data_IF_622718100404
#
_entry.id   IF_622718100404
#
_cell.length_a   1.000
_cell.length_b   1.000
_cell.length_c   1.000
_cell.angle_alpha   90.00
_cell.angle_beta   90.00
_cell.angle_gamma   90.00
#
_symmetry.space_group_name_H-M   'P 1'
#
loop_
_entity.id
_entity.type
_entity.pdbx_description
1 polymer ?
#
# COMPACT_ATOMS: atom_id res chain seq x y z
N UNK A 1 31.37 -45.31 -26.01
CA UNK A 1 30.82 -46.10 -25.01
C UNK A 1 31.38 -47.12 -24.10
N UNK A 2 31.19 -46.10 -22.69
CA UNK A 2 31.35 -46.95 -21.67
C UNK A 2 30.70 -46.01 -20.51
N UNK A 3 29.68 -46.86 -19.80
CA UNK A 3 28.65 -46.58 -19.31
C UNK A 3 28.79 -46.86 -17.87
N UNK A 4 29.41 -46.57 -16.59
CA UNK A 4 29.34 -46.63 -15.85
C UNK A 4 28.69 -45.64 -14.54
N UNK A 5 27.28 -46.31 -14.23
CA UNK A 5 26.62 -45.77 -12.81
C UNK A 5 26.75 -46.50 -11.81
N UNK A 6 27.04 -45.71 -10.62
CA UNK A 6 26.16 -46.57 -9.60
C UNK A 6 26.20 -45.44 -8.45
N UNK A 7 25.07 -45.54 -7.89
CA UNK A 7 24.21 -45.35 -6.57
C UNK A 7 24.61 -43.95 -5.74
N UNK A 8 22.82 -43.13 -5.77
CA UNK A 8 22.31 -43.52 -4.68
C UNK A 8 22.76 -43.69 -3.41
N UNK A 9 23.21 -42.14 -3.00
CA UNK A 9 22.39 -41.76 -0.79
C UNK A 9 21.76 -40.91 -1.02
N UNK A 10 20.54 -41.54 0.00
CA UNK A 10 19.54 -40.66 0.26
C UNK A 10 19.98 -40.11 1.66
N UNK A 11 20.35 -39.08 2.17
CA UNK A 11 20.85 -38.63 3.62
C UNK A 11 19.39 -37.82 4.16
N UNK A 12 19.39 -38.32 4.84
CA UNK A 12 17.81 -37.84 5.88
C UNK A 12 17.89 -36.10 6.19
N UNK A 13 17.03 -35.51 6.11
CA UNK A 13 17.56 -33.96 6.96
C UNK A 13 16.18 -34.46 8.11
N UNK A 14 17.67 -34.11 9.41
CA UNK A 14 16.98 -34.07 10.48
C UNK A 14 16.53 -32.41 10.26
N UNK A 15 15.17 -32.13 11.23
CA UNK A 15 14.60 -31.00 11.55
C UNK A 15 15.50 -30.46 12.71
N UNK A 16 16.08 -28.90 12.48
CA UNK A 16 16.52 -28.29 13.29
C UNK A 16 15.39 -26.32 13.21
N UNK A 17 14.19 -26.69 14.55
CA UNK A 17 13.52 -25.71 14.37
C UNK A 17 14.64 -24.24 15.05
N UNK A 18 14.74 -23.34 14.86
CA UNK A 18 14.60 -21.63 15.07
C UNK A 18 14.87 -20.47 13.86
N UNK A 19 13.61 -20.60 13.23
CA UNK A 19 14.18 -19.21 12.65
C UNK A 19 13.12 -18.33 13.63
N UNK A 20 13.52 -17.35 14.08
CA UNK A 20 13.67 -16.12 15.09
C UNK A 20 13.03 -15.27 14.14
N UNK A 21 11.63 -15.29 13.42
CA UNK A 21 11.04 -14.36 12.78
C UNK A 21 11.08 -13.12 13.98
N UNK A 22 11.38 -12.30 14.20
CA UNK A 22 10.89 -10.98 14.48
C UNK A 22 9.94 -10.52 13.63
N UNK A 23 8.65 -10.92 13.68
CA UNK A 23 7.41 -10.51 13.05
C UNK A 23 6.98 -8.92 14.20
N UNK A 24 7.39 -8.09 13.47
CA UNK A 24 6.91 -6.60 14.21
C UNK A 24 5.43 -6.58 14.04
N UNK A 25 4.38 -7.00 14.09
CA UNK A 25 2.69 -6.83 14.52
C UNK A 25 2.62 -6.04 14.88
N UNK A 26 2.07 -5.04 14.06
CA UNK A 26 1.84 -3.96 14.53
C UNK A 26 0.23 -4.30 14.28
N UNK A 27 0.05 -4.53 16.15
CA UNK A 27 -1.34 -4.66 16.51
C UNK A 27 -1.81 -2.77 16.88
N UNK A 28 -2.46 -2.35 16.15
CA UNK A 28 -3.34 -1.11 16.13
C UNK A 28 -4.52 -1.44 15.24
N UNK A 29 -5.43 -2.45 15.75
CA UNK A 29 -6.46 -2.03 14.95
C UNK A 29 -7.90 -3.17 15.31
N UNK A 30 -7.57 -4.22 15.88
CA UNK A 30 -8.54 -4.94 16.72
C UNK A 30 -8.83 -4.45 18.22
N UNK A 31 -8.47 -3.66 18.98
CA UNK A 31 -8.78 -3.44 20.60
C UNK A 31 -10.29 -2.34 19.85
N UNK A 32 -10.07 -1.53 19.10
CA UNK A 32 -11.70 -0.85 19.16
C UNK A 32 -12.87 -1.43 18.57
N UNK A 33 -12.88 -2.47 17.91
CA UNK A 33 -14.07 -3.58 17.27
C UNK A 33 -14.88 -4.41 18.72
N UNK A 34 -14.07 -4.53 19.65
CA UNK A 34 -14.67 -5.44 20.59
C UNK A 34 -14.82 -4.45 21.38
N UNK A 35 -15.14 -3.13 21.82
CA UNK A 35 -16.11 -2.60 22.70
C UNK A 35 -17.17 -1.96 21.96
N UNK A 36 -17.29 -2.37 20.70
CA UNK A 36 -18.90 -1.83 20.36
C UNK A 36 -19.56 -2.65 20.29
N UNK A 37 -19.58 -4.18 20.54
CA UNK A 37 -20.15 -5.07 20.68
C UNK A 37 -20.81 -4.99 21.99
N UNK A 38 -20.41 -4.61 23.22
CA UNK A 38 -21.16 -4.82 24.67
C UNK A 38 -22.05 -3.40 24.84
N UNK A 39 -22.09 -2.58 23.69
CA UNK A 39 -23.00 -1.39 24.24
C UNK A 39 -24.54 -1.73 23.48
N UNK A 40 -24.46 -2.63 22.52
CA UNK A 40 -26.15 -2.81 21.80
C UNK A 40 -26.62 -3.72 22.79
N UNK A 41 -25.71 -4.68 23.68
CA UNK A 41 -26.75 -5.80 24.50
C UNK A 41 -27.25 -4.79 25.91
N UNK A 42 -27.24 -3.67 25.87
CA UNK A 42 -27.86 -3.27 27.15
C UNK A 42 -29.08 -2.52 27.07
N UNK A 43 -29.24 -1.80 26.03
CA UNK A 43 -30.25 -1.27 25.04
C UNK A 43 -31.68 -1.77 25.23
N UNK A 44 -31.48 -3.56 24.72
CA UNK A 44 -32.86 -4.28 24.70
C UNK A 44 -33.14 -5.13 26.06
N UNK A 45 -32.44 -4.22 26.88
CA UNK A 45 -33.14 -4.86 28.68
C UNK A 45 -34.30 -3.84 28.91
N UNK A 46 -34.37 -2.49 28.68
CA UNK A 46 -34.74 -1.38 29.30
C UNK A 46 -36.43 -1.15 28.96
N UNK A 47 -36.86 -2.16 27.97
CA UNK A 47 -37.93 -1.60 27.34
C UNK A 47 -39.57 -2.43 28.10
N UNK A 48 -39.19 -3.22 29.23
CA UNK A 48 -39.85 -4.28 29.34
C UNK A 48 -39.80 -4.09 31.18
N UNK A 49 -40.57 -3.11 31.66
CA UNK A 49 -41.24 -2.96 32.70
C UNK A 49 -41.94 -1.54 32.88
N UNK A 50 -42.43 -0.98 32.44
CA UNK A 50 -43.46 0.11 32.96
C UNK A 50 -45.07 -0.12 32.98
N UNK A 51 -45.62 -0.15 34.69
CA UNK A 51 -46.75 -0.47 34.76
C UNK A 51 -48.25 -0.02 33.90
N UNK A 52 -48.82 -0.60 33.64
CA UNK A 52 -49.74 -0.24 33.06
C UNK A 52 -51.04 0.94 33.97
N UNK A 53 -50.91 2.00 33.83
CA UNK A 53 -52.06 2.50 34.47
C UNK A 53 -53.10 2.19 33.42
N UNK A 54 -54.07 2.45 34.61
CA UNK A 54 -55.50 2.21 34.21
C UNK A 54 -55.88 3.46 33.63
N UNK A 55 -56.20 3.76 32.81
CA UNK A 55 -56.83 4.96 32.40
C UNK A 55 -58.17 4.67 32.13
N UNK A 56 -58.90 5.42 32.92
CA UNK A 56 -60.69 5.40 33.42
C UNK A 56 -60.69 6.39 31.55
N UNK A 57 -61.27 5.45 30.70
CA UNK A 57 -61.96 6.36 29.81
C UNK A 57 -63.56 7.13 29.84
N UNK A 58 -63.35 8.26 29.54
CA UNK A 58 -64.48 9.35 29.20
C UNK A 58 -64.79 9.12 28.37
N UNK A 59 -66.28 8.96 27.95
CA UNK A 59 -66.98 8.85 26.47
C UNK A 59 -67.09 10.12 25.82
N UNK A 60 -66.01 10.47 24.97
CA UNK A 60 -66.18 11.82 24.27
C UNK A 60 -67.10 11.66 23.23
N UNK A 61 -68.46 12.41 23.07
CA UNK A 61 -69.37 12.77 22.06
C UNK A 61 -68.45 13.45 20.80
N UNK A 62 -68.37 13.09 19.63
CA UNK A 62 -68.95 13.60 18.13
C UNK A 62 -67.85 14.15 17.58
N UNK A 63 -66.66 13.77 17.47
CA UNK A 63 -65.84 14.38 16.51
C UNK A 63 -65.73 13.72 14.69
N UNK A 64 -66.69 13.75 13.86
CA UNK A 64 -66.42 13.29 12.87
C UNK A 64 -65.32 13.22 12.33
N UNK A 65 -64.46 12.27 12.49
CA UNK A 65 -62.74 12.30 11.79
C UNK A 65 -63.52 12.30 10.15
N UNK A 66 -62.90 13.45 9.68
CA UNK A 66 -62.39 13.55 8.41
C UNK A 66 -61.30 12.45 8.11
N UNK A 67 -61.85 11.61 7.10
CA UNK A 67 -60.96 10.86 6.63
C UNK A 67 -60.03 11.07 5.86
N UNK A 68 -58.56 11.61 6.57
CA UNK A 68 -57.69 12.12 6.17
C UNK A 68 -57.03 11.46 4.95
N UNK A 69 -56.69 11.53 3.43
CA UNK A 69 -56.47 10.68 2.63
C UNK A 69 -55.36 9.71 3.43
N UNK A 70 -55.53 8.27 2.68
CA UNK A 70 -54.94 7.34 2.71
C UNK A 70 -53.52 7.74 2.25
N UNK A 71 -52.63 8.11 2.76
CA UNK A 71 -51.03 7.89 2.73
C UNK A 71 -50.82 6.59 2.03
N UNK A 72 -50.23 6.62 0.25
CA UNK A 72 -50.56 5.50 -0.44
C UNK A 72 -49.19 4.83 0.02
N UNK A 73 -49.19 3.79 -0.33
CA UNK A 73 -47.69 2.82 -0.16
C UNK A 73 -47.41 2.61 -1.15
N UNK A 74 -47.72 2.74 -2.41
CA UNK A 74 -46.49 2.60 -3.41
C UNK A 74 -45.35 3.84 -3.38
N UNK A 75 -45.56 5.34 -3.47
CA UNK A 75 -44.70 6.22 -2.93
C UNK A 75 -43.50 5.21 -2.03
N UNK A 76 -43.62 4.71 -0.95
CA UNK A 76 -43.22 4.44 0.06
C UNK A 76 -41.90 3.21 -0.57
N UNK A 77 -42.75 2.43 -1.26
CA UNK A 77 -41.97 1.28 -1.45
C UNK A 77 -41.23 1.66 -2.69
N UNK A 78 -41.28 2.47 -3.45
CA UNK A 78 -40.38 3.19 -4.52
C UNK A 78 -39.42 4.07 -4.22
N UNK A 79 -39.48 4.75 -2.37
CA UNK A 79 -38.24 5.40 -1.98
C UNK A 79 -37.56 4.20 -1.61
N UNK A 80 -38.54 3.38 -1.36
CA UNK A 80 -37.40 2.02 -0.50
C UNK A 80 -35.90 1.46 -1.25
N UNK A 81 -36.75 1.19 -2.41
CA UNK A 81 -36.24 0.72 -4.01
C UNK A 81 -34.43 1.32 -3.96
N UNK A 82 -34.92 2.56 -4.01
CA UNK A 82 -34.20 4.18 -4.40
C UNK A 82 -33.24 3.82 -3.34
N UNK A 83 -33.55 3.67 -1.95
CA UNK A 83 -32.77 3.67 -0.85
C UNK A 83 -31.94 2.28 -1.13
N UNK A 84 -31.86 1.08 -1.57
CA UNK A 84 -31.17 -0.32 -1.56
C UNK A 84 -30.70 0.29 -2.79
N UNK A 85 -30.92 0.72 -4.04
CA UNK A 85 -30.36 0.73 -5.25
C UNK A 85 -28.99 1.91 -4.67
N UNK A 86 -29.20 2.95 -4.30
CA UNK A 86 -28.46 3.92 -3.80
C UNK A 86 -27.23 2.86 -3.01
N UNK A 87 -27.98 2.07 -1.66
CA UNK A 87 -26.76 1.76 -0.86
C UNK A 87 -25.96 0.81 -1.46
N UNK A 88 -26.60 -0.21 -2.22
CA UNK A 88 -25.53 -1.24 -3.44
C UNK A 88 -24.51 -0.35 -4.09
N UNK A 89 -25.29 1.48 -4.63
CA UNK A 89 -23.71 1.85 -5.47
C UNK A 89 -22.94 2.37 -4.45
N UNK A 90 -23.35 2.99 -3.22
CA UNK A 90 -22.07 3.46 -1.62
C UNK A 90 -21.45 2.26 -1.60
N UNK A 91 -21.91 0.55 -1.86
CA UNK A 91 -21.27 -0.31 -1.34
C UNK A 91 -19.94 -0.13 -2.07
N UNK A 92 -20.54 -0.34 -3.56
CA UNK A 92 -19.23 -0.63 -5.25
C UNK A 92 -18.32 1.00 -4.61
N UNK A 93 -18.63 1.98 -4.66
CA UNK A 93 -17.85 3.13 -4.33
C UNK A 93 -16.70 2.87 -3.35
N UNK A 94 -17.42 2.51 -2.07
CA UNK A 94 -16.16 2.09 -1.23
C UNK A 94 -15.52 0.93 -1.09
N UNK A 95 -15.99 -0.02 -2.06
CA UNK A 95 -14.82 -1.12 -2.31
C UNK A 95 -13.90 -0.35 -3.34
N UNK A 96 -14.29 -0.03 -4.21
CA UNK A 96 -13.72 0.53 -6.10
C UNK A 96 -12.37 1.85 -5.03
N UNK A 97 -12.63 2.42 -4.05
CA UNK A 97 -11.72 3.29 -3.74
C UNK A 97 -10.91 2.90 -2.27
N UNK A 98 -10.80 1.65 -2.29
CA UNK A 98 -9.60 0.70 -1.34
C UNK A 98 -8.21 1.55 -1.67
N UNK A 99 -7.41 1.78 -0.64
CA UNK A 99 -6.04 2.38 -1.29
C UNK A 99 -6.10 3.37 -2.16
N UNK A 100 -7.33 3.93 -2.64
CA UNK A 100 -7.11 5.56 -3.62
C UNK A 100 -7.73 6.56 -3.51
N UNK A 101 -7.89 7.21 -1.89
CA UNK A 101 -7.73 8.12 -1.50
C UNK A 101 -6.98 8.54 -0.40
N UNK A 102 -6.75 10.00 -0.95
CA UNK A 102 -5.75 10.58 0.45
C UNK A 102 -6.09 10.80 2.08
N UNK A 103 -6.98 11.34 2.33
CA UNK A 103 -7.46 10.67 3.63
C UNK A 103 -8.57 9.54 3.96
N UNK A 104 -8.83 8.39 4.86
CA UNK A 104 -9.26 7.67 4.94
C UNK A 104 -10.49 7.95 5.77
N UNK A 105 -11.27 9.42 6.57
CA UNK A 105 -11.89 10.01 6.60
C UNK A 105 -13.10 9.92 5.67
N UNK A 106 -13.07 10.43 4.81
CA UNK A 106 -14.40 10.38 3.85
C UNK A 106 -14.40 8.83 3.35
N UNK A 107 -13.98 7.63 3.46
CA UNK A 107 -14.38 6.57 3.04
C UNK A 107 -15.55 5.88 4.75
N UNK A 108 -14.56 6.18 5.79
CA UNK A 108 -15.07 5.98 7.37
C UNK A 108 -16.65 6.70 7.22
N UNK A 109 -16.52 7.86 6.94
CA UNK A 109 -17.81 8.78 6.61
C UNK A 109 -19.08 7.81 5.90
N UNK A 110 -18.77 7.22 4.43
CA UNK A 110 -19.45 6.71 4.10
C UNK A 110 -19.80 5.15 4.11
N UNK A 111 -18.70 4.79 5.15
CA UNK A 111 -19.44 3.16 5.77
C UNK A 111 -20.62 3.47 6.72
N UNK A 112 -20.10 4.61 7.56
CA UNK A 112 -21.38 5.33 8.82
C UNK A 112 -22.65 5.62 8.03
N UNK A 113 -22.66 5.96 6.93
CA UNK A 113 -24.03 6.20 6.72
C UNK A 113 -24.44 5.11 6.14
N UNK A 114 -23.75 4.36 5.31
CA UNK A 114 -24.53 2.78 5.25
C UNK A 114 -25.00 2.05 6.01
N UNK A 115 -24.59 2.05 7.25
CA UNK A 115 -24.93 1.52 8.47
C UNK A 115 -26.05 2.27 8.66
N UNK A 116 -26.27 3.70 8.37
CA UNK A 116 -27.21 4.31 9.04
C UNK A 116 -28.49 3.72 8.03
N UNK A 117 -28.10 3.89 6.64
CA UNK A 117 -29.38 3.44 5.40
C UNK A 117 -29.62 1.89 5.85
N UNK A 118 -29.04 1.53 6.19
CA UNK A 118 -29.55 0.01 6.55
C UNK A 118 -30.24 -0.49 7.66
N UNK A 119 -29.71 0.44 8.53
CA UNK A 119 -30.97 0.45 9.55
C UNK A 119 -32.31 1.45 9.56
N UNK A 120 -32.35 1.93 8.41
CA UNK A 120 -33.59 2.63 8.17
C UNK A 120 -34.35 1.63 7.23
N UNK A 121 -33.40 1.49 5.92
CA UNK A 121 -34.82 0.18 5.56
C UNK A 121 -35.14 -0.83 6.11
N UNK A 122 -34.53 -1.54 7.03
CA UNK A 122 -35.04 -2.42 8.18
C UNK A 122 -36.27 -1.83 9.09
N UNK A 123 -36.03 -0.59 9.88
CA UNK A 123 -37.36 0.16 10.60
C UNK A 123 -38.57 0.00 9.56
N UNK A 124 -38.09 0.90 8.15
CA UNK A 124 -39.24 1.49 7.29
C UNK A 124 -39.74 0.03 6.49
N UNK A 125 -39.04 -0.91 6.36
CA UNK A 125 -39.98 -2.34 6.13
C UNK A 125 -40.65 -3.48 7.16
N UNK A 126 -40.17 -2.88 8.58
CA UNK A 126 -40.99 -3.19 9.91
C UNK A 126 -42.31 -2.38 9.36
N UNK A 127 -42.45 -1.39 9.31
CA UNK A 127 -43.75 -0.35 8.87
C UNK A 127 -44.41 -0.86 8.29
N UNK A 128 -44.19 -1.76 6.48
CA UNK A 128 -45.17 -1.71 6.20
C UNK A 128 -45.68 -3.31 6.16
N UNK A 129 -45.21 -4.01 7.05
CA UNK A 129 -46.01 -5.28 7.94
C UNK A 129 -47.16 -5.03 9.12
N UNK A 130 -47.34 -3.87 9.42
CA UNK A 130 -48.54 -3.64 10.23
C UNK A 130 -49.71 -3.79 9.84
N UNK A 131 -50.70 -4.90 10.38
CA UNK A 131 -52.17 -4.86 9.84
C UNK A 131 -52.76 -3.93 9.66
N UNK A 132 -53.62 -3.47 8.15
CA UNK A 132 -54.02 -2.40 7.55
C UNK A 132 -55.15 -1.96 8.77
N UNK A 133 -54.94 -0.13 9.26
CA UNK A 133 -55.94 0.15 9.88
C UNK A 133 -55.25 0.29 11.69
N UNK A 134 -54.08 -0.53 11.64
CA UNK A 134 -53.28 -0.39 12.92
C UNK A 134 -52.33 0.72 12.98
N UNK A 135 -52.01 1.08 11.91
CA UNK A 135 -50.75 2.31 12.00
C UNK A 135 -51.28 3.38 12.54
N UNK A 136 -50.57 3.71 13.13
CA UNK A 136 -50.70 5.34 13.70
C UNK A 136 -50.94 6.71 12.33
N UNK A 137 -51.43 7.57 12.26
CA UNK A 137 -51.76 8.06 11.28
C UNK A 137 -50.73 8.86 11.16
N UNK A 138 -50.06 9.19 9.99
CA UNK A 138 -49.20 9.90 9.40
C UNK A 138 -47.16 9.22 9.56
N UNK A 139 -47.54 7.96 10.27
CA UNK A 139 -46.18 7.27 10.54
C UNK A 139 -45.94 6.66 8.63
N UNK A 140 -46.22 6.89 7.18
CA UNK A 140 -45.86 6.27 6.45
C UNK A 140 -45.17 7.48 5.76
N UNK A 141 -45.96 8.41 6.11
CA UNK A 141 -45.35 9.88 5.61
C UNK A 141 -43.99 10.57 6.24
N UNK A 142 -44.16 10.37 7.81
CA UNK A 142 -42.80 10.12 8.48
C UNK A 142 -41.51 9.55 7.89
N UNK A 143 -41.81 8.15 7.84
CA UNK A 143 -40.85 7.20 7.02
C UNK A 143 -40.36 7.66 5.87
N UNK A 144 -41.28 7.75 4.47
CA UNK A 144 -40.90 8.15 3.13
C UNK A 144 -40.16 9.61 3.55
N UNK A 145 -40.54 10.15 4.44
CA UNK A 145 -39.08 11.80 4.40
C UNK A 145 -37.93 11.07 5.05
N UNK A 146 -38.10 10.36 5.79
CA UNK A 146 -36.68 9.95 6.41
C UNK A 146 -36.12 9.29 5.37
N UNK A 147 -36.77 8.02 4.84
CA UNK A 147 -35.85 7.69 4.04
C UNK A 147 -35.64 8.85 2.44
N UNK A 148 -36.26 9.26 2.18
CA UNK A 148 -35.70 10.47 0.98
C UNK A 148 -34.58 11.07 1.75
N UNK A 149 -34.60 11.36 2.59
CA UNK A 149 -33.38 12.32 3.17
C UNK A 149 -31.73 11.29 3.83
N UNK A 150 -32.24 9.83 3.68
CA UNK A 150 -31.01 8.93 3.79
C UNK A 150 -30.36 8.77 2.28
N UNK A 151 -31.66 8.62 1.53
CA UNK A 151 -31.38 8.96 -0.22
C UNK A 151 -30.49 9.92 -0.31
N UNK A 152 -30.79 10.74 0.31
CA UNK A 152 -29.62 12.11 -0.40
C UNK A 152 -28.12 12.34 0.41
N UNK A 153 -28.80 12.05 1.53
CA UNK A 153 -27.41 11.96 2.71
C UNK A 153 -26.41 10.77 1.96
N UNK A 154 -26.35 9.74 1.63
CA UNK A 154 -25.31 8.55 1.00
C UNK A 154 -25.52 8.98 -0.35
N UNK A 155 -25.77 9.72 -1.27
CA UNK A 155 -25.97 10.19 -2.86
C UNK A 155 -24.32 10.87 -2.14
N UNK A 156 -24.92 12.37 -1.31
CA UNK A 156 -23.55 13.27 -0.67
C UNK A 156 -22.51 12.53 -0.75
N UNK A 157 -22.31 11.11 0.23
CA UNK A 157 -21.12 10.59 0.52
C UNK A 157 -20.44 9.54 -0.52
N UNK A 158 -21.23 8.98 -1.55
CA UNK A 158 -20.47 8.44 -2.72
C UNK A 158 -20.12 9.41 -3.22
N UNK A 159 -20.54 10.97 -3.59
CA UNK A 159 -19.71 11.90 -5.00
C UNK A 159 -18.19 12.29 -3.75
N UNK A 160 -18.58 12.34 -1.99
CA UNK A 160 -17.39 13.24 -1.68
C UNK A 160 -16.16 11.68 -1.55
N UNK A 161 -16.76 10.46 -1.72
CA UNK A 161 -15.65 9.68 -1.95
C UNK A 161 -15.05 9.20 -3.44
N UNK A 162 -15.84 9.80 -4.52
CA UNK A 162 -15.39 10.20 -5.63
C UNK A 162 -14.81 11.27 -6.11
N UNK A 163 -14.94 12.94 -5.61
CA UNK A 163 -13.85 13.41 -5.30
C UNK A 163 -12.27 13.49 -4.92
N UNK A 164 -12.71 12.33 -3.63
CA UNK A 164 -11.64 12.17 -2.69
C UNK A 164 -10.21 11.11 -3.73
N UNK A 165 -11.42 10.25 -4.38
CA UNK A 165 -10.18 9.22 -5.57
C UNK A 165 -10.16 10.36 -6.43
N UNK A 166 -10.89 10.88 -7.38
CA UNK A 166 -10.06 11.99 -8.28
C UNK A 166 -8.81 12.71 -8.05
N UNK A 167 -9.15 13.40 -6.62
CA UNK A 167 -7.79 13.92 -6.09
C UNK A 167 -6.57 13.19 -5.89
N UNK A 168 -6.58 12.09 -5.28
CA UNK A 168 -5.07 11.13 -5.08
C UNK A 168 -4.68 10.13 -6.44
N UNK A 169 -5.95 10.48 -7.62
CA UNK A 169 -5.36 9.91 -8.94
C UNK A 169 -4.77 11.19 -9.49
N UNK A 170 -4.96 12.59 -9.14
CA UNK A 170 -4.52 13.71 -9.50
C UNK A 170 -3.17 13.78 -9.19
N UNK A 171 -2.81 13.70 -8.01
CA UNK A 171 -1.58 13.61 -7.01
C UNK A 171 -0.66 12.87 -7.32
N UNK A 172 -1.23 11.48 -7.53
CA UNK A 172 -0.20 10.51 -8.50
C UNK A 172 0.68 10.99 -9.79
N UNK A 173 -0.73 11.24 -10.53
CA UNK A 173 -0.04 11.92 -11.76
C UNK A 173 1.46 12.91 -11.84
N UNK A 174 1.23 13.76 -10.65
CA UNK A 174 1.30 14.77 -10.31
C UNK A 174 2.83 14.41 -9.52
N UNK A 175 3.12 12.92 -9.15
CA UNK A 175 4.32 12.39 -8.44
C UNK A 175 5.25 11.86 -9.90
N UNK A 176 4.04 11.25 -10.56
CA UNK A 176 5.00 10.41 -11.70
C UNK A 176 5.52 11.47 -12.60
N UNK A 177 5.31 12.60 -12.92
CA UNK A 177 5.26 13.92 -13.32
C UNK A 177 6.84 14.25 -13.08
N UNK A 178 6.96 14.71 -11.33
CA UNK A 178 8.08 15.37 -10.83
C UNK A 178 9.09 14.39 -11.20
N UNK A 179 8.85 13.15 -10.49
CA UNK A 179 9.91 11.74 -10.97
C UNK A 179 10.55 11.69 -12.96
N UNK A 180 9.97 11.82 -13.43
CA UNK A 180 10.21 11.76 -14.87
C UNK A 180 11.30 12.82 -15.27
N UNK A 181 10.53 14.22 -14.39
CA UNK A 181 11.74 15.66 -14.85
C UNK A 181 13.08 15.04 -14.17
N UNK A 182 12.26 15.04 -12.66
CA UNK A 182 14.10 14.24 -12.17
C UNK A 182 15.03 13.47 -12.73
N UNK A 183 14.03 12.36 -13.40
CA UNK A 183 15.09 11.37 -14.24
C UNK A 183 15.95 12.18 -15.37
N UNK A 184 14.88 13.10 -16.03
CA UNK A 184 15.56 13.63 -17.36
C UNK A 184 16.95 14.66 -16.89
N UNK A 185 16.70 15.42 -15.58
CA UNK A 185 17.21 16.28 -15.32
C UNK A 185 18.63 15.75 -14.67
N UNK A 186 18.54 14.64 -14.04
CA UNK A 186 19.85 13.66 -14.04
C UNK A 186 20.52 13.11 -14.95
N UNK A 187 19.94 12.55 -15.89
CA UNK A 187 20.22 12.35 -17.23
C UNK A 187 21.11 13.04 -17.86
N UNK A 188 20.88 14.77 -17.96
CA UNK A 188 21.24 15.55 -18.29
C UNK A 188 22.38 16.60 -17.41
N UNK A 189 22.44 15.94 -16.55
CA UNK A 189 23.53 16.69 -15.42
C UNK A 189 24.75 15.22 -15.95
N UNK A 190 24.58 14.29 -16.03
CA UNK A 190 25.51 13.34 -15.76
C UNK A 190 26.27 13.47 -17.85
N UNK A 191 25.06 13.80 -18.88
CA UNK A 191 25.87 14.28 -20.17
C UNK A 191 26.61 15.33 -19.85
N UNK A 192 26.48 16.84 -19.41
CA UNK A 192 27.22 17.66 -18.84
C UNK A 192 28.79 17.08 -18.58
N UNK A 193 28.84 16.23 -17.46
CA UNK A 193 29.57 15.50 -16.74
C UNK A 193 30.49 14.86 -17.49
N UNK A 194 30.01 13.85 -18.98
CA UNK A 194 30.71 13.53 -19.58
C UNK A 194 31.65 14.58 -20.17
N UNK A 195 30.95 15.64 -20.89
CA UNK A 195 31.13 16.16 -22.30
C UNK A 195 32.59 16.95 -21.04
N UNK A 196 32.36 17.49 -20.17
CA UNK A 196 32.89 18.30 -18.92
C UNK A 196 34.37 17.53 -18.60
N UNK A 197 34.34 16.19 -18.61
CA UNK A 197 35.57 15.66 -18.55
C UNK A 197 36.39 15.16 -19.30
N UNK A 198 36.69 15.84 -20.25
CA UNK A 198 37.38 15.63 -21.90
C UNK A 198 38.77 16.29 -21.04
N UNK A 199 39.71 15.54 -20.64
CA UNK A 199 41.29 15.10 -20.57
C UNK A 199 41.73 15.77 -19.14
N UNK A 200 41.48 14.87 -18.25
CA UNK A 200 42.22 14.83 -17.24
C UNK A 200 42.66 13.84 -17.52
N UNK A 201 44.20 13.75 -17.68
CA UNK A 201 45.26 12.69 -18.26
C UNK A 201 45.45 11.76 -17.31
N UNK A 202 44.88 11.07 -17.97
CA UNK A 202 45.52 9.08 -17.22
C UNK A 202 46.67 9.11 -16.04
N UNK A 203 45.68 9.21 -15.08
CA UNK A 203 46.42 8.80 -14.09
C UNK A 203 47.54 7.32 -14.22
N UNK A 204 48.39 7.63 -14.86
CA UNK A 204 48.95 5.98 -14.90
C UNK A 204 49.42 5.46 -13.69
N UNK A 205 48.34 4.18 -13.70
CA UNK A 205 48.05 3.35 -12.94
C UNK A 205 46.89 2.63 -12.46
N UNK A 206 46.83 1.69 -12.22
CA UNK A 206 45.79 0.61 -11.65
C UNK A 206 45.35 1.02 -10.03
N UNK A 207 44.22 2.19 -9.62
CA UNK A 207 43.89 2.57 -8.75
C UNK A 207 43.65 1.69 -7.60
N UNK A 208 43.35 0.38 -7.84
CA UNK A 208 42.42 -0.83 -6.96
C UNK A 208 42.55 -1.86 -8.03
N UNK A 209 42.67 -2.58 -6.61
CA UNK A 209 42.58 -4.19 -7.49
C UNK A 209 41.36 -4.50 -6.53
N UNK A 210 40.20 -5.03 -6.88
CA UNK A 210 39.48 -5.91 -5.84
C UNK A 210 38.95 -7.14 -6.49
N UNK A 211 39.05 -8.25 -5.44
CA UNK A 211 38.99 -9.65 -6.01
C UNK A 211 37.67 -10.44 -5.31
N UNK A 212 36.95 -10.55 -6.45
CA UNK A 212 35.25 -11.10 -6.16
C UNK A 212 35.57 -12.65 -5.81
N UNK A 213 35.37 -12.98 -4.65
CA UNK A 213 35.32 -14.24 -3.91
C UNK A 213 34.65 -15.53 -4.34
N UNK A 214 33.03 -14.85 -4.53
CA UNK A 214 31.95 -16.32 -5.03
C UNK A 214 31.11 -15.13 -5.53
N UNK A 215 29.96 -15.82 -6.25
CA UNK A 215 29.01 -15.45 -6.84
C UNK A 215 27.76 -15.90 -5.47
N UNK A 216 27.03 -14.76 -5.19
CA UNK A 216 25.40 -15.38 -4.38
C UNK A 216 25.18 -13.58 -3.72
N UNK A 217 24.30 -14.27 -2.60
CA UNK A 217 23.50 -12.89 -2.39
C UNK A 217 23.91 -12.14 -0.54
N UNK A 218 23.35 -11.91 -0.19
CA UNK A 218 22.76 -11.39 1.54
C UNK A 218 23.91 -12.23 2.12
N UNK A 219 24.11 -13.68 2.49
CA UNK A 219 24.57 -14.48 3.48
C UNK A 219 26.20 -14.64 2.93
N UNK A 220 26.47 -14.39 1.70
CA UNK A 220 28.26 -14.80 1.06
C UNK A 220 28.92 -13.07 1.47
N UNK A 221 27.59 -12.12 1.15
CA UNK A 221 28.43 -10.48 1.62
C UNK A 221 28.52 -10.54 3.25
N UNK A 222 27.35 -11.04 4.19
CA UNK A 222 27.42 -11.22 5.49
C UNK A 222 28.78 -12.21 5.98
N UNK A 223 29.19 -13.33 5.10
CA UNK A 223 30.08 -14.17 5.38
C UNK A 223 31.80 -12.99 5.53
N UNK A 224 31.69 -12.04 5.16
CA UNK A 224 32.54 -10.74 5.07
C UNK A 224 34.09 -11.67 4.87
N UNK A 225 34.42 -12.12 3.72
CA UNK A 225 35.27 -12.69 3.19
C UNK A 225 35.76 -12.32 1.73
N UNK A 226 35.22 -10.74 1.44
CA UNK A 226 35.66 -10.29 0.29
C UNK A 226 34.06 -9.32 -0.35
N UNK A 227 34.70 -9.42 -1.78
CA UNK A 227 33.43 -8.85 -2.82
C UNK A 227 32.81 -10.00 -2.91
N UNK A 228 31.38 -9.86 -3.22
CA UNK A 228 30.46 -11.35 -3.80
C UNK A 228 29.49 -10.57 -5.31
N UNK A 229 29.72 -11.35 -6.00
CA UNK A 229 28.92 -11.27 -7.23
C UNK A 229 27.99 -10.90 -7.36
N UNK A 230 26.68 -10.64 -7.56
CA UNK A 230 25.65 -10.67 -7.41
C UNK A 230 24.82 -10.71 -8.65
N UNK A 231 24.77 -11.71 -9.28
CA UNK A 231 24.22 -12.06 -10.99
C UNK A 231 22.94 -11.60 -11.39
N UNK A 232 21.85 -11.83 -10.41
CA UNK A 232 20.51 -11.26 -10.74
C UNK A 232 20.65 -9.96 -10.81
N UNK A 233 21.22 -8.72 -10.00
CA UNK A 233 21.27 -7.53 -10.27
C UNK A 233 22.48 -6.93 -11.31
N UNK A 234 23.21 -8.08 -11.07
CA UNK A 234 24.19 -7.96 -12.42
C UNK A 234 23.58 -7.88 -13.71
N UNK A 235 22.51 -8.94 -14.19
CA UNK A 235 21.68 -9.29 -15.13
C UNK A 235 20.50 -8.22 -15.60
N UNK A 236 19.97 -8.08 -14.15
CA UNK A 236 18.70 -6.63 -14.02
C UNK A 236 19.69 -5.53 -14.63
N UNK A 237 20.48 -4.77 -14.35
CA UNK A 237 21.42 -3.84 -14.67
C UNK A 237 22.13 -3.80 -16.36
N UNK A 238 22.03 -4.71 -16.85
CA UNK A 238 22.90 -5.71 -17.75
C UNK A 238 24.58 -5.53 -18.25
N UNK A 239 25.10 -5.52 -16.81
CA UNK A 239 26.36 -6.01 -16.58
C UNK A 239 26.85 -7.16 -16.38
N UNK A 240 28.10 -7.10 -16.83
CA UNK A 240 28.81 -8.85 -16.78
C UNK A 240 29.03 -8.81 -15.32
N UNK A 241 29.13 -8.09 -14.26
CA UNK A 241 29.03 -8.52 -12.44
C UNK A 241 28.65 -7.22 -11.94
N UNK A 242 27.96 -7.67 -10.70
CA UNK A 242 28.12 -6.69 -9.83
C UNK A 242 28.17 -7.28 -8.26
N UNK A 243 29.63 -6.21 -8.05
CA UNK A 243 30.81 -6.30 -6.99
C UNK A 243 29.80 -6.19 -5.60
N UNK A 244 29.83 -6.67 -4.68
CA UNK A 244 29.23 -6.27 -3.34
C UNK A 244 29.43 -6.74 -1.96
N UNK A 245 29.96 -5.71 -1.02
CA UNK A 245 30.61 -5.91 -0.01
C UNK A 245 30.15 -5.09 1.32
N UNK A 246 30.34 -5.82 2.68
CA UNK A 246 30.22 -4.71 3.42
C UNK A 246 31.55 -3.65 3.48
N UNK A 247 31.14 -2.47 4.07
CA UNK A 247 32.29 -1.79 4.76
C UNK A 247 33.60 -2.01 5.02
N UNK A 248 33.31 -2.73 6.50
CA UNK A 248 34.67 -3.01 7.41
C UNK A 248 35.51 -4.32 6.66
N UNK A 249 34.75 -5.18 5.53
CA UNK A 249 34.74 -6.49 4.81
C UNK A 249 36.11 -5.97 4.11
N UNK A 250 36.41 -4.69 3.56
CA UNK A 250 36.84 -4.61 2.14
C UNK A 250 36.89 -3.51 1.31
N UNK A 251 35.55 -2.80 1.55
CA UNK A 251 34.57 -1.66 1.27
C UNK A 251 35.37 -0.08 1.45
N UNK A 252 35.70 -0.09 2.59
CA UNK A 252 36.73 1.09 2.94
C UNK A 252 37.69 1.63 2.30
N UNK A 253 38.32 0.68 1.29
CA UNK A 253 39.13 1.06 0.24
C UNK A 253 38.72 2.13 -0.80
N UNK A 254 37.25 1.60 -1.36
CA UNK A 254 36.85 2.27 -2.36
C UNK A 254 36.10 3.49 -1.94
N UNK A 255 35.94 4.11 -0.84
CA UNK A 255 35.85 5.36 -0.48
C UNK A 255 36.46 6.39 -0.41
N UNK A 256 37.70 6.41 -1.28
CA UNK A 256 39.03 7.66 -1.77
C UNK A 256 38.84 6.83 -3.26
N UNK A 257 38.23 5.74 -4.00
CA UNK A 257 37.72 5.54 -5.65
C UNK A 257 36.68 6.74 -6.07
N UNK A 258 37.95 7.78 -6.58
CA UNK A 258 36.83 8.61 -7.75
C UNK A 258 36.22 8.13 -8.72
N UNK A 259 35.18 9.04 -9.95
CA UNK A 259 35.49 8.94 -10.99
C UNK A 259 36.70 9.27 -12.16
N UNK A 260 36.70 8.72 -12.93
CA UNK A 260 38.12 8.55 -13.75
C UNK A 260 39.02 7.50 -12.96
N UNK A 261 39.12 7.00 -11.69
CA UNK A 261 40.19 5.91 -11.77
C UNK A 261 40.20 4.53 -12.45
N UNK A 262 40.97 4.14 -12.92
CA UNK A 262 41.11 2.92 -12.61
C UNK A 262 40.97 2.01 -11.85
N UNK A 263 40.74 0.65 -11.87
CA UNK A 263 40.25 -0.35 -11.09
C UNK A 263 40.59 -1.79 -12.03
N UNK A 264 40.53 -3.00 -11.25
CA UNK A 264 40.83 -4.35 -11.92
C UNK A 264 40.05 -5.05 -11.10
N UNK A 265 38.96 -6.41 -11.52
CA UNK A 265 38.43 -6.65 -11.00
C UNK A 265 39.33 -7.97 -11.67
N UNK A 266 40.19 -8.89 -10.74
CA UNK A 266 41.00 -10.06 -11.73
C UNK A 266 39.34 -11.40 -11.86
N UNK A 267 39.68 -11.70 -13.12
CA UNK A 267 38.91 -12.93 -14.13
C UNK A 267 37.95 -11.94 -14.80
N UNK A 268 37.53 -11.15 -14.39
CA UNK A 268 36.57 -9.86 -15.52
C UNK A 268 36.91 -8.68 -16.05
N UNK A 269 38.50 -7.76 -15.79
CA UNK A 269 39.18 -7.27 -16.63
C UNK A 269 39.53 -5.80 -16.11
N UNK A 270 39.74 -4.78 -16.53
CA UNK A 270 39.91 -3.33 -16.14
C UNK A 270 39.06 -2.81 -16.71
N UNK A 271 38.74 -2.15 -15.51
CA UNK A 271 37.81 -0.54 -15.76
C UNK A 271 37.80 0.71 -15.08
N UNK A 272 37.58 1.53 -16.10
CA UNK A 272 37.35 2.90 -15.24
C UNK A 272 36.07 2.93 -14.69
N UNK A 273 36.28 4.11 -13.67
CA UNK A 273 35.32 3.89 -12.72
C UNK A 273 34.09 5.26 -13.23
N UNK A 274 33.17 5.61 -13.51
CA UNK A 274 32.55 6.26 -14.85
C UNK A 274 31.94 7.46 -13.77
N UNK A 275 31.46 6.82 -12.83
CA UNK A 275 30.34 7.47 -11.86
C UNK A 275 30.27 6.73 -10.33
N UNK A 276 29.89 7.80 -9.46
CA UNK A 276 29.55 7.07 -7.91
C UNK A 276 28.41 7.32 -7.66
N UNK A 277 27.05 6.33 -7.72
CA UNK A 277 25.73 7.25 -6.94
C UNK A 277 26.19 6.49 -5.47
N UNK A 278 25.63 7.46 -4.75
CA UNK A 278 25.62 7.76 -3.19
C UNK A 278 24.45 8.34 -2.74
N UNK A 279 24.16 8.29 -1.14
CA UNK A 279 22.87 8.05 -0.64
C UNK A 279 21.83 7.16 -0.36
N UNK A 280 22.12 6.74 -0.91
CA UNK A 280 21.15 4.73 -1.23
C UNK A 280 20.97 4.63 0.24
N UNK A 281 19.92 4.10 0.35
CA UNK A 281 19.45 3.05 1.85
C UNK A 281 19.23 1.74 1.37
N UNK A 282 20.09 0.92 2.48
CA UNK A 282 20.06 -0.77 2.24
C UNK A 282 18.20 -0.88 2.03
N UNK A 283 18.39 -1.70 1.01
CA UNK A 283 17.27 -2.13 0.75
C UNK A 283 16.82 -1.71 -0.95
N UNK A 284 17.01 -0.28 -0.84
CA UNK A 284 16.72 0.33 -2.34
C UNK A 284 16.52 -0.59 -3.32
N UNK A 285 15.94 -0.77 -4.65
CA UNK A 285 15.76 -1.17 -5.61
C UNK A 285 16.66 -0.99 -6.53
N UNK A 286 17.00 -2.10 -7.00
CA UNK A 286 18.16 -1.86 -8.23
C UNK A 286 17.89 -1.05 -9.19
N UNK A 287 16.84 -0.64 -9.61
CA UNK A 287 16.05 0.42 -10.69
C UNK A 287 16.50 1.78 -10.60
N UNK A 288 16.71 1.99 -8.99
CA UNK A 288 17.39 3.64 -8.73
C UNK A 288 18.83 3.40 -9.21
N UNK A 289 19.49 2.85 -9.80
CA UNK A 289 20.94 2.43 -9.88
C UNK A 289 20.85 2.58 -11.81
N UNK A 290 21.28 3.64 -12.32
CA UNK A 290 21.72 3.67 -13.67
C UNK A 290 22.27 2.17 -14.41
N UNK A 291 21.56 1.72 -15.27
CA UNK A 291 21.98 0.53 -15.93
C UNK A 291 23.05 0.53 -17.46
N UNK A 292 23.24 0.05 -17.98
CA UNK A 292 24.39 0.24 -19.08
C UNK A 292 25.87 -0.09 -19.00
N UNK A 293 26.44 -0.29 -17.87
CA UNK A 293 27.85 -0.20 -17.58
C UNK A 293 28.19 -1.83 -17.36
N UNK A 294 29.34 -2.18 -17.79
CA UNK A 294 30.02 -2.87 -17.67
C UNK A 294 30.28 -3.71 -16.41
N UNK A 295 30.22 -3.22 -15.24
CA UNK A 295 30.49 -3.80 -13.99
C UNK A 295 29.83 -2.95 -12.82
N UNK A 296 29.62 -3.09 -11.77
CA UNK A 296 29.18 -2.06 -10.76
C UNK A 296 29.74 -2.61 -9.23
N UNK A 297 30.22 -1.92 -8.40
CA UNK A 297 30.48 -2.45 -7.32
C UNK A 297 29.65 -1.37 -6.34
N UNK A 298 29.19 -2.29 -4.97
CA UNK A 298 28.65 -1.69 -3.79
C UNK A 298 29.36 -1.75 -2.74
N UNK A 299 28.63 -0.62 -1.99
CA UNK A 299 29.37 -0.92 -0.06
C UNK A 299 28.60 0.05 0.79
N UNK A 300 28.47 -0.22 1.86
CA UNK A 300 27.65 1.29 2.88
C UNK A 300 29.10 2.21 3.12
N UNK A 301 28.88 3.21 2.69
CA UNK A 301 29.70 4.49 3.36
C UNK A 301 29.78 4.49 4.92
N UNK A 302 30.85 4.28 5.65
CA UNK A 302 31.22 3.86 6.93
C UNK A 302 30.81 2.83 7.96
N UNK A 303 30.03 1.63 7.36
CA UNK A 303 29.44 1.25 7.44
C UNK A 303 27.82 1.61 8.14
N UNK A 304 27.10 2.67 7.04
CA UNK A 304 25.94 3.12 7.59
C UNK A 304 25.22 2.31 6.37
N UNK A 305 24.05 1.70 6.96
CA UNK A 305 22.85 1.33 5.93
C UNK A 305 22.06 2.37 5.36
N UNK A 306 22.47 3.55 5.80
CA UNK A 306 21.80 4.75 5.06
C UNK A 306 22.38 5.61 4.27
N UNK A 307 23.63 4.73 3.82
CA UNK A 307 24.55 6.06 3.07
C UNK A 307 25.51 4.50 2.11
N UNK A 308 24.35 4.12 1.29
CA UNK A 308 25.16 2.94 0.58
C UNK A 308 25.23 3.92 -0.95
N UNK A 309 26.81 3.37 -1.06
CA UNK A 309 27.23 3.67 -2.47
C UNK A 309 27.80 3.06 -3.56
N UNK A 310 27.07 2.96 -4.83
CA UNK A 310 27.23 2.11 -6.41
C UNK A 310 28.63 2.89 -7.47
N UNK A 311 29.72 2.10 -7.28
CA UNK A 311 30.06 2.83 -8.45
C UNK A 311 30.21 2.28 -9.69
N UNK A 312 29.69 2.75 -10.51
CA UNK A 312 29.27 2.14 -12.18
C UNK A 312 31.02 2.48 -12.82
N UNK A 313 31.04 1.18 -13.67
CA UNK A 313 32.63 0.83 -13.94
C UNK A 313 32.35 0.48 -16.10
N UNK A 314 32.99 1.39 -16.64
CA UNK A 314 33.26 1.33 -17.81
C UNK A 314 34.20 -0.06 -18.20
N UNK A 315 34.39 -0.65 -19.35
CA UNK A 315 35.55 -1.98 -19.41
C UNK A 315 36.38 -0.76 -20.00
N UNK A 316 37.58 -1.30 -19.73
CA UNK A 316 38.82 -0.84 -20.51
C UNK A 316 39.36 -1.65 -21.47
N UNK A 317 39.70 -1.70 -22.76
CA UNK A 317 39.99 -2.44 -23.54
C UNK A 317 39.12 -3.64 -24.44
#
# INVERSE_FOLDING_TARGET
>A
MTSIGHHGRRGALVAAAAHSTSRRTVTTGDAVVRQLVLAAAVVVAVVVLTPVAEVSAEPASGARASLAPTASLPPLVERLDELDATAHSARAALVASDGHVLEETTRTALASELERADAALLESRAVLVWPPGSQPSGALDEVAVAVSGQVHALGERVAAVTDAVAAWEAEQARIAAEQEAARAAAAAAARTRVAAGGGRAPVSGVAHVEGIWTSGGQAEIDACRGSVNVPGIAGYLGASFYAAEHWSCGGSAWGRIGAGAMVQFPGYGTYRVAEVVSGLVYGSEASVVPGGYAGYYQTCIGGSGSNMAVWLLERVG
#
